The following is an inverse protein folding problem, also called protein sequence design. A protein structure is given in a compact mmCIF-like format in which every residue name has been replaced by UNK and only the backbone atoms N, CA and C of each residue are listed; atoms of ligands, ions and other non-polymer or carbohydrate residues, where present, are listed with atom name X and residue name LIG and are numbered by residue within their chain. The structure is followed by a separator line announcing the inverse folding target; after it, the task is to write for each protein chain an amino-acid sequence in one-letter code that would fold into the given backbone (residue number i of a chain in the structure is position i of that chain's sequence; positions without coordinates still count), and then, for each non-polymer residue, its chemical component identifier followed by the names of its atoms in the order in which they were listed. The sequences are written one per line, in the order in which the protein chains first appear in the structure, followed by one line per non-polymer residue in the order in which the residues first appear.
data_IF_134984884493
#
_entry.id   IF_134984884493
#
_cell.length_a   1.000
_cell.length_b   1.000
_cell.length_c   1.000
_cell.angle_alpha   90.00
_cell.angle_beta   90.00
_cell.angle_gamma   90.00
#
_symmetry.space_group_name_H-M   'P 1'
#
loop_
_entity.id
_entity.type
_entity.pdbx_description
1 polymer ?
#
# COMPACT_ATOMS: atom_id res chain seq x y z
N UNK A 1 23.33 27.67 20.46
CA UNK A 1 21.94 27.20 20.39
C UNK A 1 21.91 26.34 19.70
N UNK A 2 21.43 25.75 20.25
CA UNK A 2 21.32 24.25 19.07
C UNK A 2 20.19 24.33 18.48
N UNK A 3 19.65 24.98 17.69
CA UNK A 3 18.62 25.30 16.41
C UNK A 3 19.32 24.14 15.32
N UNK A 4 19.45 23.30 15.29
CA UNK A 4 19.29 21.93 14.00
C UNK A 4 19.56 20.33 14.25
N UNK A 5 18.04 20.03 15.37
CA UNK A 5 17.23 18.61 14.62
C UNK A 5 16.21 18.64 14.37
N UNK A 6 15.87 18.88 13.54
CA UNK A 6 14.66 18.80 12.66
C UNK A 6 14.92 18.15 11.28
N UNK A 7 15.78 17.73 11.12
CA UNK A 7 15.61 16.74 9.94
C UNK A 7 15.02 15.68 10.14
N UNK A 8 13.98 15.64 9.42
CA UNK A 8 13.25 14.10 10.25
C UNK A 8 12.97 13.91 8.20
N UNK A 9 13.45 12.71 8.03
CA UNK A 9 13.29 11.90 6.82
C UNK A 9 12.29 11.30 6.68
N UNK A 10 10.89 11.54 5.76
CA UNK A 10 9.70 10.72 5.72
C UNK A 10 9.75 9.85 4.64
N UNK A 11 9.40 8.65 4.61
CA UNK A 11 9.60 7.17 4.04
C UNK A 11 7.89 6.58 3.99
N UNK A 12 7.66 5.45 3.16
CA UNK A 12 6.56 4.77 3.47
C UNK A 12 6.75 3.08 3.36
N UNK A 13 5.97 2.62 4.14
CA UNK A 13 5.84 1.21 4.30
C UNK A 13 4.44 0.86 3.53
N UNK A 14 5.04 0.07 2.14
CA UNK A 14 3.70 -0.42 1.05
C UNK A 14 3.54 -1.62 1.53
N UNK A 15 2.86 -2.54 1.77
CA UNK A 15 2.54 -3.85 2.46
C UNK A 15 1.26 -4.11 1.56
N UNK A 16 1.65 -5.09 0.40
CA UNK A 16 0.33 -5.45 -0.35
C UNK A 16 0.38 -6.96 -0.32
N UNK A 17 -0.96 -7.83 -1.08
CA UNK A 17 -1.54 -9.17 -1.08
C UNK A 17 -0.92 -9.55 -2.64
N UNK A 18 0.52 -10.44 -2.49
CA UNK A 18 1.06 -10.93 -3.73
C UNK A 18 -0.11 -11.81 -4.24
N UNK A 19 -0.96 -11.91 -5.31
CA UNK A 19 -2.06 -12.94 -5.30
C UNK A 19 -1.17 -14.22 -5.89
N UNK A 20 0.20 -13.73 -6.54
CA UNK A 20 0.80 -15.05 -7.23
C UNK A 20 0.95 -16.03 -5.73
N UNK A 21 1.70 -15.22 -5.27
CA UNK A 21 2.51 -16.42 -4.24
C UNK A 21 1.83 -16.40 -3.01
N UNK A 22 0.10 -15.56 -2.62
CA UNK A 22 -0.51 -15.91 -1.18
C UNK A 22 0.19 -15.36 -0.20
N UNK A 23 1.41 -14.26 -0.42
CA UNK A 23 1.63 -13.40 1.04
C UNK A 23 1.81 -12.29 0.58
N UNK A 24 2.47 -11.19 1.62
CA UNK A 24 2.36 -10.16 1.89
C UNK A 24 3.81 -9.42 1.61
N UNK A 25 3.62 -9.02 0.54
CA UNK A 25 5.07 -8.35 -0.12
C UNK A 25 5.31 -7.07 0.20
N UNK A 26 6.47 -6.43 0.94
CA UNK A 26 6.70 -5.75 1.89
C UNK A 26 7.94 -4.47 1.06
N UNK A 27 7.84 -3.27 0.97
CA UNK A 27 8.34 -2.46 0.16
C UNK A 27 8.84 -1.07 0.81
N UNK A 28 9.95 -0.41 0.66
CA UNK A 28 10.02 0.68 1.90
C UNK A 28 10.38 1.65 0.48
N UNK A 29 10.18 2.96 0.77
CA UNK A 29 9.86 3.99 -0.50
C UNK A 29 9.65 5.50 0.06
N UNK A 30 10.69 6.50 -0.68
CA UNK A 30 10.74 7.33 -0.44
C UNK A 30 9.49 8.37 -1.34
N UNK A 31 9.10 7.55 -2.18
CA UNK A 31 8.10 7.57 -3.68
C UNK A 31 6.67 7.65 -2.97
N UNK A 32 5.65 8.37 -3.75
CA UNK A 32 4.44 8.23 -3.72
C UNK A 32 3.74 7.23 -4.16
N UNK A 33 4.06 6.94 -4.72
CA UNK A 33 3.39 6.03 -5.99
C UNK A 33 4.31 4.69 -6.44
N UNK A 34 3.29 3.62 -6.58
CA UNK A 34 3.85 2.62 -6.97
C UNK A 34 3.14 1.56 -7.91
N UNK A 35 3.68 0.76 -8.81
CA UNK A 35 2.51 -0.15 -9.87
C UNK A 35 2.95 -1.44 -8.90
N UNK A 36 1.94 -2.37 -9.49
CA UNK A 36 2.07 -3.57 -8.99
C UNK A 36 0.96 -4.17 -10.02
N UNK A 37 1.37 -5.79 -10.71
CA UNK A 37 -0.20 -6.73 -11.11
C UNK A 37 -0.75 -7.65 -10.32
N UNK A 38 -2.01 -7.07 -10.31
CA UNK A 38 -3.10 -7.65 -9.22
C UNK A 38 -4.08 -9.13 -10.13
N UNK A 39 -4.25 -10.01 -9.51
CA UNK A 39 -5.55 -11.12 -9.64
C UNK A 39 -6.83 -10.41 -9.06
N UNK A 40 -7.51 -9.89 -10.29
CA UNK A 40 -8.27 -8.91 -9.99
C UNK A 40 -10.49 -10.06 -10.13
N UNK A 41 -9.39 -11.67 -9.81
CA UNK A 41 -10.46 -12.16 -9.41
C UNK A 41 -10.40 -12.39 -7.63
N UNK A 42 -9.66 -11.89 -6.76
CA UNK A 42 -9.47 -12.01 -5.39
C UNK A 42 -9.21 -10.46 -5.08
N UNK A 43 -9.67 -10.59 -3.95
CA UNK A 43 -9.46 -9.09 -2.92
C UNK A 43 -7.74 -8.70 -3.50
N UNK A 44 -7.69 -7.38 -3.51
CA UNK A 44 -6.76 -6.66 -3.67
C UNK A 44 -6.51 -5.74 -1.91
N UNK A 45 -5.46 -6.35 -1.39
CA UNK A 45 -5.45 -5.61 -0.61
C UNK A 45 -4.37 -4.55 -0.26
N UNK A 46 -4.06 -3.39 0.26
CA UNK A 46 -2.77 -3.12 0.20
C UNK A 46 -3.10 -2.09 1.61
N UNK A 47 -1.78 -1.67 1.95
CA UNK A 47 -1.68 -1.36 3.57
C UNK A 47 -0.31 -0.09 3.71
N UNK A 48 -0.30 1.08 3.82
CA UNK A 48 0.25 2.14 3.96
C UNK A 48 0.52 2.55 5.50
N UNK A 49 2.12 2.34 6.03
CA UNK A 49 2.28 2.85 7.22
C UNK A 49 3.54 4.12 6.98
N UNK A 50 3.33 5.20 7.28
CA UNK A 50 4.51 6.07 7.35
C UNK A 50 5.43 5.62 8.60
N UNK A 51 6.45 6.02 7.81
CA UNK A 51 8.08 6.03 8.23
C UNK A 51 8.87 7.21 8.72
N UNK A 52 9.29 6.54 10.15
CA UNK A 52 10.01 8.26 10.02
C UNK A 52 11.50 8.10 10.99
N UNK A 53 12.34 8.46 9.86
CA UNK A 53 13.87 8.05 10.12
C UNK A 53 14.76 9.82 10.58
N UNK A 54 15.62 9.90 11.16
CA UNK A 54 16.86 11.05 11.29
C UNK A 54 16.67 11.14 12.29
N UNK A 55 17.75 12.58 12.56
CA UNK A 55 17.57 13.38 13.95
C UNK A 55 16.58 13.18 14.59
N UNK A 56 15.65 13.46 14.03
CA UNK A 56 14.23 13.57 14.84
C UNK A 56 13.80 12.10 15.68
N UNK A 57 14.06 11.11 15.18
CA UNK A 57 13.95 9.77 15.82
C UNK A 57 15.39 9.13 16.75
N UNK A 58 16.09 9.86 16.88
CA UNK A 58 17.40 9.02 17.33
C UNK A 58 18.38 8.55 16.23
N UNK A 59 18.06 8.37 15.26
CA UNK A 59 18.41 7.97 13.92
C UNK A 59 17.90 5.89 14.21
N UNK A 60 16.65 6.23 14.60
CA UNK A 60 15.77 4.78 14.63
C UNK A 60 14.91 4.96 14.07
N UNK A 61 14.42 4.12 13.03
CA UNK A 61 13.12 4.08 12.57
C UNK A 61 12.10 3.56 13.21
N UNK A 62 11.28 4.94 13.13
CA UNK A 62 9.90 4.70 13.67
C UNK A 62 8.94 4.33 12.82
N UNK A 63 7.91 3.31 12.95
CA UNK A 63 6.44 3.00 12.34
C UNK A 63 5.43 3.46 12.47
N UNK A 64 4.43 4.09 11.84
CA UNK A 64 2.91 4.57 12.25
C UNK A 64 2.51 3.35 13.10
N UNK A 65 2.24 3.17 14.46
CA UNK A 65 1.09 2.13 15.02
C UNK A 65 0.10 1.95 13.88
N UNK A 66 -0.67 3.04 13.21
CA UNK A 66 -2.13 2.76 12.46
C UNK A 66 -1.30 3.19 11.20
N UNK A 67 -2.03 2.17 10.16
CA UNK A 67 -1.97 2.29 8.81
C UNK A 67 -3.48 2.75 7.83
N UNK A 68 -3.18 3.31 6.75
CA UNK A 68 -3.86 3.22 6.35
C UNK A 68 -4.17 1.71 5.20
N UNK A 69 -5.47 1.53 5.22
CA UNK A 69 -6.02 0.41 4.45
C UNK A 69 -6.96 0.61 3.07
N UNK A 70 -6.29 -0.01 2.15
CA UNK A 70 -7.34 -0.94 0.93
C UNK A 70 -8.31 -1.67 0.71
N UNK A 71 -9.20 -2.09 0.78
CA UNK A 71 -9.60 -3.55 0.53
C UNK A 71 -10.24 -3.29 -1.03
N UNK A 72 -9.64 -3.81 -2.24
CA UNK A 72 -10.60 -3.95 -3.56
C UNK A 72 -11.02 -5.04 -3.17
N UNK A 73 -12.56 -5.45 -3.67
CA UNK A 73 -13.28 -7.07 -4.04
C UNK A 73 -13.13 -7.07 -5.15
N UNK A 74 -13.27 -8.44 -5.76
CA UNK A 74 -13.54 -8.82 -7.04
C UNK A 74 -14.92 -8.00 -7.54
N UNK A 75 -15.01 -7.27 -8.78
CA UNK A 75 -15.85 -7.13 -9.75
C UNK A 75 -17.22 -8.81 -9.61
N UNK A 76 -18.26 -8.00 -8.84
CA UNK A 76 -19.44 -9.10 -8.65
C UNK A 76 -19.35 -9.70 -10.52
N UNK A 77 -18.99 -11.20 -10.60
CA UNK A 77 -19.99 -11.48 -11.58
C UNK A 77 -20.82 -10.83 -11.79
N UNK A 78 -21.49 -10.30 -12.67
CA UNK A 78 -22.53 -9.83 -13.30
C UNK A 78 -23.59 -10.78 -12.79
N UNK A 79 -24.92 -10.43 -12.58
CA UNK A 79 -25.93 -11.34 -12.03
C UNK A 79 -26.18 -12.64 -13.29
N UNK A 80 -26.27 -13.57 -12.78
CA UNK A 80 -26.06 -14.75 -13.41
C UNK A 80 -27.40 -14.78 -14.32
N UNK A 81 -27.29 -14.31 -16.04
CA UNK A 81 -28.69 -14.04 -16.40
C UNK A 81 -28.82 -13.26 -17.33
N UNK A 82 -27.65 -12.03 -16.98
CA UNK A 82 -27.92 -10.75 -17.90
C UNK A 82 -26.49 -11.23 -19.34
N UNK A 83 -26.86 -11.41 -20.36
CA UNK A 83 -26.13 -11.60 -21.57
C UNK A 83 -25.57 -10.23 -21.62
N UNK A 84 -24.20 -10.12 -22.37
CA UNK A 84 -23.78 -8.67 -22.64
C UNK A 84 -24.15 -8.70 -24.05
N UNK A 85 -24.83 -7.22 -24.21
CA UNK A 85 -25.72 -6.67 -25.42
C UNK A 85 -24.75 -6.90 -26.85
N UNK A 86 -24.41 -6.80 -27.18
CA UNK A 86 -23.36 -6.68 -28.81
C UNK A 86 -24.09 -5.02 -29.39
N UNK A 87 -23.18 -4.69 -29.01
CA UNK A 87 -23.24 -3.00 -29.40
C UNK A 87 -23.13 -2.76 -31.00
N UNK A 88 -23.02 -3.74 -31.78
CA UNK A 88 -22.76 -3.72 -33.43
C UNK A 88 -22.90 -2.59 -34.08
#
# INVERSE_FOLDING_TARGET
SLMTMTTCNIQYQLEYLDTFKNTWAVLRTSGRSYSTEFDLTKDVKVRVYTLLNGHCTNNVMQRSENYTELIQKPASPGLTGTEAKDLG
#
